data_IF_595971228237
#
_entry.id   IF_595971228237
#
_cell.length_a   1.000
_cell.length_b   1.000
_cell.length_c   1.000
_cell.angle_alpha   90.00
_cell.angle_beta   90.00
_cell.angle_gamma   90.00
#
_symmetry.space_group_name_H-M   'P 1'
#
loop_
_entity.id
_entity.type
_entity.pdbx_description
1 polymer ?
#
# COMPACT_ATOMS: atom_id res chain seq x y z
N UNK A 1 -1.86 9.64 -8.34
CA UNK A 1 -2.32 7.88 -7.19
C UNK A 1 -2.56 7.29 -8.31
N UNK A 2 -3.27 7.41 -9.28
CA UNK A 2 -4.39 6.54 -9.91
C UNK A 2 -3.53 4.93 -10.10
N UNK A 3 -2.32 4.67 -10.62
CA UNK A 3 -1.37 3.77 -10.72
C UNK A 3 -1.36 2.64 -9.45
N UNK A 4 -0.93 3.19 -8.65
CA UNK A 4 -0.48 3.15 -7.01
C UNK A 4 -1.78 1.99 -6.59
N UNK A 5 -2.87 3.48 -6.44
CA UNK A 5 -4.46 3.01 -5.55
C UNK A 5 -5.19 1.67 -6.30
N UNK A 6 -4.87 1.34 -7.86
CA UNK A 6 -4.94 0.50 -8.11
C UNK A 6 -4.32 -1.16 -7.52
N UNK A 7 -2.95 -0.69 -7.46
CA UNK A 7 -2.08 -1.97 -6.70
C UNK A 7 -2.17 -2.51 -4.97
N UNK A 8 -2.48 -0.81 -4.50
CA UNK A 8 -2.86 -1.03 -2.87
C UNK A 8 -4.20 -1.50 -2.85
N UNK A 9 -5.17 -1.20 -3.57
CA UNK A 9 -6.40 -2.08 -3.43
C UNK A 9 -6.49 -3.36 -3.43
N UNK A 10 -5.80 -3.77 -4.25
CA UNK A 10 -5.49 -5.80 -4.84
C UNK A 10 -4.68 -6.15 -3.43
N UNK A 11 -4.01 -5.37 -3.22
CA UNK A 11 -3.02 -5.80 -1.69
C UNK A 11 -3.66 -6.20 -0.49
N UNK A 12 -3.88 -4.92 -0.12
CA UNK A 12 -4.39 -4.29 1.35
C UNK A 12 -5.78 -5.36 1.31
N UNK A 13 -5.44 -6.67 2.04
CA UNK A 13 -6.67 -7.43 1.92
C UNK A 13 -7.39 -7.54 3.54
N UNK A 14 -6.32 -7.26 4.34
CA UNK A 14 -6.64 -7.54 5.75
C UNK A 14 -5.62 -5.87 6.62
N UNK A 15 -6.86 -5.73 7.21
CA UNK A 15 -6.31 -4.40 7.97
C UNK A 15 -6.65 -3.17 7.34
N UNK A 16 -5.83 -2.10 7.41
CA UNK A 16 -6.12 -0.52 6.50
C UNK A 16 -4.87 0.04 6.30
N UNK A 17 -4.43 0.26 5.12
CA UNK A 17 -3.54 1.13 4.71
C UNK A 17 -4.50 2.76 4.23
N UNK A 18 -3.49 3.65 5.21
CA UNK A 18 -4.30 5.34 4.72
C UNK A 18 -3.25 6.00 4.01
N UNK A 19 -3.01 6.28 2.73
CA UNK A 19 -1.94 6.63 1.83
C UNK A 19 -2.31 8.70 1.90
N UNK A 20 -1.58 9.45 2.67
CA UNK A 20 -1.56 10.65 2.05
C UNK A 20 -0.87 11.51 1.02
N UNK A 21 -1.61 11.53 0.07
CA UNK A 21 -0.39 11.77 -0.93
C UNK A 21 0.37 13.30 -0.68
N UNK A 22 1.27 13.39 -2.55
CA UNK A 22 1.71 14.52 -2.24
C UNK A 22 0.69 16.21 -2.67
N UNK A 23 -0.58 15.86 -2.86
CA UNK A 23 -1.89 17.36 -2.73
C UNK A 23 -2.35 17.29 -1.53
N UNK A 24 -2.12 16.24 -0.60
CA UNK A 24 -2.71 16.54 0.70
C UNK A 24 -3.76 15.48 1.22
N UNK A 25 -4.47 14.91 -0.43
CA UNK A 25 -5.28 13.76 -0.47
C UNK A 25 -4.82 12.45 0.74
N UNK A 26 -5.80 11.96 1.00
CA UNK A 26 -6.06 10.59 1.73
C UNK A 26 -6.76 9.79 0.81
N UNK A 27 -6.33 8.40 0.44
CA UNK A 27 -6.57 7.45 -0.16
C UNK A 27 -7.02 6.13 1.27
N UNK A 28 -7.95 5.63 1.68
CA UNK A 28 -8.38 4.61 1.93
C UNK A 28 -8.24 3.26 1.35
N UNK A 29 -7.46 2.26 2.13
CA UNK A 29 -7.06 1.00 1.60
C UNK A 29 -7.23 -0.12 2.48
N UNK A 30 -8.37 -0.66 2.78
CA UNK A 30 -9.15 -1.64 3.48
C UNK A 30 -9.55 -2.82 3.20
N UNK A 31 -9.22 -4.26 3.94
CA UNK A 31 -10.12 -5.30 3.65
C UNK A 31 -10.49 -6.04 5.52
N UNK A 32 -10.30 -6.97 5.32
CA UNK A 32 -11.00 -7.72 6.32
C UNK A 32 -10.28 -6.57 8.03
N UNK A 33 -10.70 -7.08 9.19
CA UNK A 33 -10.11 -6.16 10.16
C UNK A 33 -9.16 -6.62 10.78
N UNK A 34 -7.94 -5.52 11.59
CA UNK A 34 -6.94 -5.79 11.50
C UNK A 34 -5.83 -4.53 11.33
N UNK A 35 -4.41 -4.21 11.81
CA UNK A 35 -3.75 -3.26 11.86
C UNK A 35 -3.89 -2.07 10.80
N UNK A 36 -4.19 -0.59 11.23
CA UNK A 36 -4.63 0.32 11.15
C UNK A 36 -3.20 1.28 10.63
N UNK A 37 -2.87 1.75 9.55
CA UNK A 37 -1.12 2.34 9.56
C UNK A 37 -1.69 3.64 8.20
N UNK A 38 -0.98 4.75 8.77
CA UNK A 38 -1.51 5.77 7.84
C UNK A 38 0.43 6.26 7.14
N UNK A 39 0.48 6.14 5.93
CA UNK A 39 1.58 6.66 5.46
C UNK A 39 1.98 7.72 5.03
N UNK A 40 2.29 8.74 4.40
CA UNK A 40 2.14 10.02 3.74
C UNK A 40 4.16 10.07 2.50
N UNK A 41 3.00 10.36 1.29
CA UNK A 41 4.16 10.30 0.12
C UNK A 41 4.29 11.99 -0.37
N UNK A 42 5.26 12.44 -0.19
CA UNK A 42 6.00 13.50 0.07
C UNK A 42 6.33 13.50 -1.54
N UNK A 43 6.99 12.99 -2.78
CA UNK A 43 6.84 12.90 -3.88
C UNK A 43 5.64 12.15 -4.75
N UNK A 44 5.53 13.31 -6.15
CA UNK A 44 4.70 12.22 -6.99
C UNK A 44 5.57 11.29 -7.61
N UNK A 45 6.56 11.47 -7.82
CA UNK A 45 7.66 10.18 -8.37
C UNK A 45 7.27 8.94 -7.98
N UNK A 46 7.22 8.94 -6.32
CA UNK A 46 6.87 7.52 -5.66
C UNK A 46 5.20 6.69 -6.33
N UNK A 47 4.46 7.17 -7.07
CA UNK A 47 3.12 7.20 -7.58
C UNK A 47 3.69 5.70 -8.28
N UNK A 48 4.84 5.77 -9.25
CA UNK A 48 5.19 5.05 -10.52
C UNK A 48 6.21 3.82 -9.91
N UNK A 49 7.19 4.54 -8.71
CA UNK A 49 8.01 3.83 -8.63
C UNK A 49 7.73 3.11 -7.83
N UNK A 50 6.49 3.02 -6.21
CA UNK A 50 6.06 1.82 -5.84
C UNK A 50 5.52 0.78 -6.74
N UNK A 51 4.72 1.29 -7.56
CA UNK A 51 3.33 0.63 -8.17
C UNK A 51 4.54 -0.54 -9.59
N UNK A 52 6.11 -0.09 -9.76
CA UNK A 52 6.59 -1.43 -10.41
C UNK A 52 7.55 -2.13 -9.10
N UNK A 53 8.24 -1.08 -8.73
CA UNK A 53 9.32 -1.63 -7.66
C UNK A 53 9.20 -1.92 -5.90
N UNK A 54 7.83 -1.58 -5.79
CA UNK A 54 7.42 -1.38 -4.42
C UNK A 54 8.80 -1.90 -3.15
N UNK A 55 8.81 -3.59 -3.21
CA UNK A 55 9.79 -3.66 -2.16
C UNK A 55 10.89 -2.85 -1.87
N UNK A 56 11.76 -2.41 -2.87
CA UNK A 56 12.89 -1.98 -2.48
C UNK A 56 12.51 -0.62 -2.53
N UNK A 57 11.38 0.29 -3.38
CA UNK A 57 11.31 1.76 -3.41
C UNK A 57 10.27 2.55 -1.75
N UNK A 58 10.14 1.58 -1.22
CA UNK A 58 9.31 1.79 0.02
C UNK A 58 10.61 2.00 1.30
N UNK A 59 11.89 0.69 1.21
CA UNK A 59 12.59 1.26 2.26
C UNK A 59 13.63 2.60 1.95
N UNK A 60 13.73 2.52 0.62
CA UNK A 60 14.52 3.91 -0.19
C UNK A 60 13.75 4.77 0.15
N UNK A 61 12.33 5.70 0.32
CA UNK A 61 11.88 6.29 0.42
C UNK A 61 11.58 7.12 1.84
N UNK A 62 11.66 5.82 2.67
CA UNK A 62 11.55 5.87 4.09
C UNK A 62 12.75 6.62 4.18
N UNK A 63 13.64 5.75 3.92
CA UNK A 63 15.28 6.64 4.55
C UNK A 63 15.37 7.92 3.68
N UNK A 64 15.14 7.93 2.49
CA UNK A 64 14.90 9.34 2.00
C UNK A 64 14.00 9.98 2.61
N UNK A 65 13.05 10.22 3.62
CA UNK A 65 12.15 10.83 3.82
C UNK A 65 10.90 11.39 2.91
N UNK A 66 10.95 10.96 1.96
CA UNK A 66 9.38 11.00 0.63
C UNK A 66 8.89 10.07 0.93
N UNK A 67 8.70 8.91 1.55
CA UNK A 67 7.59 8.66 2.96
C UNK A 67 7.75 8.42 4.16
N UNK A 68 6.76 9.18 4.75
CA UNK A 68 6.30 9.01 6.22
C UNK A 68 5.59 8.19 6.51
N UNK A 69 5.50 7.76 8.21
CA UNK A 69 4.43 7.03 9.13
C UNK A 69 3.82 7.93 9.92
N UNK A 70 2.67 8.74 9.90
CA UNK A 70 2.28 9.52 10.94
C UNK A 70 2.20 8.52 12.49
N UNK A 71 1.00 8.01 12.41
CA UNK A 71 0.56 7.41 13.20
C UNK A 71 0.70 5.47 14.02
N UNK A 72 2.20 5.55 12.83
CA UNK A 72 2.71 3.70 13.88
C UNK A 72 3.80 4.06 13.71
N UNK A 73 4.01 2.63 13.65
CA UNK A 73 5.98 2.46 13.53
C UNK A 73 6.26 2.22 12.41
N UNK A 74 7.39 1.96 11.56
CA UNK A 74 8.11 1.48 10.71
C UNK A 74 7.71 0.08 10.82
N UNK A 75 7.76 -0.63 11.98
CA UNK A 75 7.27 -2.10 12.00
C UNK A 75 6.08 -2.11 11.58
N UNK A 76 5.25 -1.76 12.38
CA UNK A 76 3.43 -1.77 12.03
C UNK A 76 3.45 -1.62 10.29
N UNK A 77 3.78 -0.93 9.60
CA UNK A 77 3.96 -0.88 8.32
C UNK A 77 4.23 -2.19 7.66
N UNK A 78 5.78 -2.48 8.01
CA UNK A 78 5.84 -4.00 7.40
C UNK A 78 5.48 -4.99 7.97
N UNK A 79 4.64 -4.79 9.10
CA UNK A 79 3.94 -5.98 9.26
C UNK A 79 2.42 -6.15 8.52
N UNK A 80 2.21 -4.62 8.46
CA UNK A 80 0.72 -4.93 7.37
C UNK A 80 0.82 -5.24 6.18
N UNK A 81 2.10 -4.82 5.34
CA UNK A 81 2.70 -4.80 4.09
C UNK A 81 3.10 -6.66 4.36
N UNK A 82 4.09 -7.29 4.87
CA UNK A 82 4.21 -8.31 5.16
C UNK A 82 2.99 -9.66 5.13
N UNK A 83 1.87 -9.15 5.81
CA UNK A 83 0.63 -10.14 5.88
C UNK A 83 0.47 -10.04 4.60
N UNK A 84 -0.40 -8.88 4.01
CA UNK A 84 -0.83 -8.98 2.79
C UNK A 84 -0.11 -9.27 1.62
N UNK A 85 1.18 -9.13 1.31
CA UNK A 85 1.82 -9.94 0.53
C UNK A 85 1.47 -11.92 0.53
N UNK A 86 2.26 -11.91 1.87
CA UNK A 86 2.23 -13.58 2.37
C UNK A 86 1.13 -13.94 1.55
N UNK A 87 -0.25 -13.51 2.13
CA UNK A 87 -1.54 -13.84 1.57
C UNK A 87 -1.79 -13.56 0.30
N UNK A 88 -1.24 -12.79 -0.66
CA UNK A 88 -1.40 -12.51 -1.99
C UNK A 88 -0.64 -13.53 -3.30
N UNK A 89 0.63 -14.11 -2.28
CA UNK A 89 1.35 -15.16 -2.30
C UNK A 89 0.70 -16.82 -2.64
N UNK A 90 0.25 -16.73 -1.86
CA UNK A 90 -0.92 -18.50 -1.59
C UNK A 90 -1.53 -18.44 -2.26
N UNK A 91 -2.57 -17.09 -2.68
CA UNK A 91 -3.33 -17.17 -3.73
C UNK A 91 -3.19 -16.02 -4.89
N UNK A 92 -2.33 -16.44 -5.82
CA UNK A 92 -1.76 -15.49 -6.91
C UNK A 92 -3.12 -15.08 -7.58
N UNK A 93 -4.38 -15.82 -7.98
CA UNK A 93 -5.69 -15.93 -8.90
C UNK A 93 -5.87 -14.69 -7.78
N UNK A 94 -5.71 -14.16 -6.43
CA UNK A 94 -6.65 -13.18 -5.62
C UNK A 94 -6.36 -12.02 -6.50
N UNK A 95 -5.15 -11.72 -6.70
CA UNK A 95 -5.04 -10.48 -7.50
C UNK A 95 -5.84 -10.23 -8.92
N UNK A 96 -5.72 -11.55 -9.85
CA UNK A 96 -6.25 -11.00 -10.91
C UNK A 96 -7.90 -11.39 -10.89
N UNK A 97 -8.53 -11.99 -9.86
CA UNK A 97 -10.30 -11.95 -9.53
C UNK A 97 -10.87 -11.14 -9.39
N UNK A 98 -10.32 -10.00 -8.93
CA UNK A 98 -11.16 -8.46 -8.56
C UNK A 98 -11.99 -8.25 -9.82
N UNK A 99 -11.47 -8.68 -11.14
CA UNK A 99 -11.82 -7.83 -12.28
C UNK A 99 -12.60 -8.43 -13.48
N UNK A 100 -13.33 -9.35 -12.81
CA UNK A 100 -14.08 -10.72 -13.60
C UNK A 100 -15.70 -10.91 -13.15
N UNK A 101 -16.33 -9.81 -12.13
CA UNK A 101 -17.39 -10.51 -11.90
C UNK A 101 -18.26 -9.17 -11.78
N UNK A 102 -18.14 -8.51 -12.17
CA UNK A 102 -18.52 -6.94 -12.76
C UNK A 102 -19.26 -7.04 -14.30
N UNK A 103 -20.48 -8.05 -14.44
CA UNK A 103 -21.08 -8.19 -15.31
C UNK A 103 -22.22 -8.86 -15.14
#
# INVERSE_FOLDING_TARGET
MQPLSFLLERLIARGTLRVIDCAGECHVFSGQEGPCVTIRLHDRSLYWRLFFTPKMTVGEAYMDGTLTIEDASIYDFLVLCGHNIAQAMQHPLRVFYGDLNSV
#
